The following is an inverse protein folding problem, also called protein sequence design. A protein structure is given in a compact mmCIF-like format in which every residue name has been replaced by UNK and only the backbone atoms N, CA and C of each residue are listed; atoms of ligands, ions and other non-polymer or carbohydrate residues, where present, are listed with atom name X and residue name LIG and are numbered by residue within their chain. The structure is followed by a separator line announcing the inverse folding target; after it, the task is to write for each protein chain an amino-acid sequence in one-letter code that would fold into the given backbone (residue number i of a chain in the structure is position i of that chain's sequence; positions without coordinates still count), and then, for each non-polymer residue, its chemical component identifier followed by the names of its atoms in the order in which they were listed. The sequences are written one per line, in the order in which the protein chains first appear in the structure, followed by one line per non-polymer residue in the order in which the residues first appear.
data_IF_742475622323
#
_entry.id   IF_742475622323
#
_cell.length_a   1.000
_cell.length_b   1.000
_cell.length_c   1.000
_cell.angle_alpha   90.00
_cell.angle_beta   90.00
_cell.angle_gamma   90.00
#
_symmetry.space_group_name_H-M   'P 1'
#
loop_
_entity.id
_entity.type
_entity.pdbx_description
1 polymer ?
#
# COMPACT_ATOMS: atom_id res chain seq x y z
N UNK A 1 0.99 7.59 -18.47
CA UNK A 1 1.90 6.53 -18.22
C UNK A 1 1.45 5.90 -16.56
N UNK A 2 0.21 4.49 -16.93
CA UNK A 2 -0.57 4.41 -15.64
C UNK A 2 0.53 3.98 -14.71
N UNK A 3 0.68 4.07 -13.04
CA UNK A 3 1.21 4.27 -11.82
C UNK A 3 1.12 2.16 -11.68
N UNK A 4 1.77 1.77 -11.44
CA UNK A 4 2.28 0.31 -11.64
C UNK A 4 1.86 0.13 -10.27
N UNK A 5 1.05 -1.08 -10.16
CA UNK A 5 0.29 -1.75 -9.11
C UNK A 5 1.80 -2.59 -8.27
N UNK A 6 1.79 -2.33 -7.10
CA UNK A 6 2.67 -3.47 -6.34
C UNK A 6 1.82 -3.74 -4.87
N UNK A 7 2.78 -4.81 -4.34
CA UNK A 7 2.73 -5.33 -3.12
C UNK A 7 3.43 -4.66 -2.20
N UNK A 8 2.95 -3.70 -1.10
CA UNK A 8 3.93 -3.20 -0.37
C UNK A 8 4.60 -4.57 0.85
N UNK A 9 5.98 -4.65 0.47
CA UNK A 9 6.23 -5.97 1.94
C UNK A 9 7.22 -5.06 2.72
N UNK A 10 6.90 -3.91 2.67
CA UNK A 10 7.69 -3.15 3.89
C UNK A 10 7.07 -3.26 5.09
N UNK A 11 7.83 -4.17 6.16
CA UNK A 11 7.25 -4.16 7.54
C UNK A 11 7.04 -2.68 8.08
N UNK A 12 6.19 -2.79 8.32
CA UNK A 12 5.94 -0.84 9.13
C UNK A 12 6.01 -1.12 10.58
N UNK A 13 6.68 -0.26 11.40
CA UNK A 13 7.45 -0.19 12.52
C UNK A 13 7.75 -1.57 12.90
N UNK A 14 7.58 -2.17 14.79
CA UNK A 14 8.13 -3.29 15.48
C UNK A 14 7.07 -4.20 15.42
N UNK A 15 7.78 -5.11 16.24
CA UNK A 15 7.01 -6.66 16.41
C UNK A 15 5.74 -5.97 17.46
N UNK A 16 6.48 -4.75 18.59
CA UNK A 16 5.90 -4.52 19.42
C UNK A 16 4.60 -3.45 19.51
N UNK A 17 5.32 -2.57 18.26
CA UNK A 17 4.64 -1.22 18.30
C UNK A 17 4.30 -1.64 16.38
N UNK A 18 3.42 -2.58 15.57
CA UNK A 18 3.32 -2.91 14.24
C UNK A 18 2.72 -1.50 13.17
N UNK A 19 3.81 -0.42 13.57
CA UNK A 19 3.12 0.89 12.80
C UNK A 19 4.32 1.44 12.92
N UNK A 20 3.95 3.19 11.09
CA UNK A 20 5.13 3.85 10.62
C UNK A 20 4.21 5.00 10.72
N UNK A 21 5.08 6.40 10.63
CA UNK A 21 4.97 7.45 9.99
C UNK A 21 5.49 7.69 9.46
N UNK A 22 5.06 8.39 8.45
CA UNK A 22 5.57 9.29 7.05
C UNK A 22 4.74 10.81 7.12
N UNK A 23 5.60 12.19 6.59
CA UNK A 23 5.34 13.20 6.71
C UNK A 23 5.48 13.30 5.44
N UNK A 24 4.74 13.34 4.71
CA UNK A 24 4.97 13.77 2.64
C UNK A 24 4.93 15.10 2.13
N UNK A 25 6.34 15.52 1.49
CA UNK A 25 6.34 17.06 0.96
C UNK A 25 6.36 16.63 -0.45
N UNK A 26 6.48 18.01 -1.29
CA UNK A 26 7.04 17.83 -2.66
C UNK A 26 8.28 17.18 -2.74
N UNK A 27 9.55 17.30 -1.68
CA UNK A 27 10.56 16.83 -1.28
C UNK A 27 10.98 15.28 -1.31
N UNK A 28 9.80 14.68 -1.28
CA UNK A 28 9.56 13.40 -0.46
C UNK A 28 9.97 12.37 -1.53
N UNK A 29 10.27 11.00 -1.56
CA UNK A 29 11.01 10.36 -3.11
C UNK A 29 9.18 9.66 -3.45
N UNK A 30 8.26 9.71 -2.30
CA UNK A 30 6.70 9.07 -2.64
C UNK A 30 5.77 9.90 -3.10
N UNK A 31 6.08 11.05 -3.38
CA UNK A 31 5.38 12.52 -2.80
C UNK A 31 3.81 12.47 -3.72
N UNK A 32 4.15 11.38 -5.27
CA UNK A 32 3.30 10.77 -5.72
C UNK A 32 3.31 9.34 -5.46
N UNK A 33 1.82 9.00 -4.91
CA UNK A 33 1.61 7.72 -4.18
C UNK A 33 1.60 6.58 -5.68
N UNK A 34 2.54 5.88 -5.64
CA UNK A 34 2.37 4.58 -6.78
C UNK A 34 0.88 4.34 -6.31
N UNK A 35 0.85 3.13 -7.10
CA UNK A 35 -0.46 2.36 -6.85
C UNK A 35 0.16 1.36 -6.91
N UNK A 36 -0.29 0.94 -5.29
CA UNK A 36 -0.30 -0.32 -4.28
C UNK A 36 -1.14 -0.35 -3.16
N UNK A 37 -0.92 -1.71 -2.79
CA UNK A 37 -1.77 -2.23 -1.29
C UNK A 37 -0.79 -2.62 -0.25
N UNK A 38 -1.21 -3.27 0.51
CA UNK A 38 -0.38 -3.50 1.98
C UNK A 38 -1.92 -4.43 2.69
N UNK A 39 -0.99 -5.22 4.05
CA UNK A 39 -2.23 -5.47 4.64
C UNK A 39 -2.46 -4.95 5.88
N UNK A 40 -1.78 -3.69 6.06
CA UNK A 40 -1.92 -2.63 7.33
C UNK A 40 -3.17 -1.80 7.07
N UNK A 41 -3.59 -1.33 8.13
CA UNK A 41 -4.70 0.07 7.85
C UNK A 41 -3.87 1.16 7.32
N UNK A 42 -4.55 2.54 6.60
CA UNK A 42 -3.36 3.21 6.82
C UNK A 42 -4.88 4.97 6.93
N UNK A 43 -4.02 5.27 7.75
CA UNK A 43 -4.97 6.87 7.81
C UNK A 43 -4.05 8.23 7.33
N UNK A 44 -4.40 8.67 6.42
CA UNK A 44 -4.13 9.72 5.38
C UNK A 44 -4.83 11.39 6.64
N UNK A 45 -3.90 12.25 6.53
CA UNK A 45 -4.23 13.75 6.79
C UNK A 45 -3.49 14.49 5.92
N UNK A 46 -4.16 14.94 5.19
CA UNK A 46 -4.20 16.05 4.37
C UNK A 46 -4.23 17.69 5.45
N UNK A 47 -2.78 18.06 5.24
CA UNK A 47 -2.62 19.13 5.56
C UNK A 47 -2.49 20.62 5.13
N UNK A 48 -2.24 20.64 3.83
CA UNK A 48 -2.62 21.76 2.76
C UNK A 48 -2.91 20.90 1.38
N UNK A 49 -3.33 22.16 0.85
CA UNK A 49 -2.86 22.22 -0.79
C UNK A 49 -4.72 20.67 -1.12
N UNK A 50 -4.48 20.02 -2.49
CA UNK A 50 -5.34 18.94 -2.39
C UNK A 50 -4.85 17.91 -2.69
N UNK A 51 -5.18 16.48 -2.52
CA UNK A 51 -4.71 15.22 -3.44
C UNK A 51 -5.75 14.45 -3.64
N UNK A 52 -5.59 14.11 -4.82
CA UNK A 52 -6.78 13.03 -5.76
C UNK A 52 -5.98 11.86 -5.29
N UNK A 53 -6.88 10.93 -4.58
CA UNK A 53 -6.55 9.61 -4.32
C UNK A 53 -7.87 8.46 -4.91
N UNK A 54 -7.15 7.55 -5.81
CA UNK A 54 -7.94 6.50 -6.01
C UNK A 54 -7.62 5.22 -5.30
N UNK A 55 -8.96 4.46 -4.71
CA UNK A 55 -8.79 3.69 -3.80
C UNK A 55 -10.23 2.71 -4.69
N UNK A 56 -9.52 1.58 -4.85
CA UNK A 56 -10.13 0.53 -5.83
C UNK A 56 -9.99 1.14 -7.18
N UNK A 57 -11.41 1.44 -7.45
CA UNK A 57 -12.52 2.32 -8.49
C UNK A 57 -12.80 3.81 -8.31
N UNK A 58 -12.70 3.86 -7.14
CA UNK A 58 -13.43 5.26 -6.78
C UNK A 58 -12.44 6.66 -6.35
N UNK A 59 -12.65 7.44 -7.39
CA UNK A 59 -11.65 8.46 -7.27
C UNK A 59 -12.24 10.03 -6.10
N UNK A 60 -11.52 10.21 -5.25
CA UNK A 60 -11.92 10.75 -4.05
C UNK A 60 -10.81 12.07 -4.34
N UNK A 61 -11.32 13.20 -4.49
CA UNK A 61 -10.48 14.36 -4.60
C UNK A 61 -10.29 14.92 -2.71
N UNK A 62 -9.55 14.67 -2.03
CA UNK A 62 -9.54 15.49 -0.44
C UNK A 62 -8.88 16.63 -0.54
N UNK A 63 -8.80 17.37 0.26
CA UNK A 63 -8.46 18.89 0.88
C UNK A 63 -7.91 19.21 2.20
N UNK A 64 -7.14 19.90 2.30
CA UNK A 64 -6.86 20.30 3.45
C UNK A 64 -7.48 20.10 4.27
N UNK A 65 -7.29 19.32 5.83
CA UNK A 65 -8.43 18.75 6.78
C UNK A 65 -8.99 17.93 6.59
N UNK A 66 -9.15 17.27 5.49
CA UNK A 66 -9.69 15.75 5.05
C UNK A 66 -8.83 14.78 5.79
N UNK A 67 -9.50 13.66 5.99
CA UNK A 67 -8.56 12.24 6.68
C UNK A 67 -9.82 11.40 5.36
N UNK A 68 -8.36 10.74 5.21
CA UNK A 68 -8.96 9.61 4.85
C UNK A 68 -8.34 7.96 5.43
N UNK A 69 -9.35 7.25 5.57
CA UNK A 69 -8.92 5.51 6.57
C UNK A 69 -9.09 4.51 5.20
N UNK A 70 -7.95 4.35 5.07
CA UNK A 70 -7.94 3.06 4.65
C UNK A 70 -7.77 2.06 5.30
N UNK A 71 -8.51 0.72 4.79
CA UNK A 71 -8.32 -0.58 5.65
C UNK A 71 -7.34 -1.54 4.69
N UNK A 72 -6.90 -2.45 5.53
CA UNK A 72 -6.12 -3.76 4.89
C UNK A 72 -6.68 -4.02 3.57
N UNK A 73 -5.66 -4.21 2.93
CA UNK A 73 -5.65 -4.75 1.11
C UNK A 73 -6.55 -3.99 0.41
N UNK A 74 -6.75 -2.93 0.47
CA UNK A 74 -7.15 -2.10 -0.75
C UNK A 74 -6.11 -1.14 -1.38
N UNK A 75 -6.74 -1.70 -2.91
CA UNK A 75 -5.43 -0.78 -3.87
C UNK A 75 -6.09 0.59 -3.42
N UNK A 76 -4.69 1.69 -3.47
CA UNK A 76 -4.69 2.66 -3.82
C UNK A 76 -3.61 3.33 -4.64
N UNK A 77 -3.69 4.57 -5.33
CA UNK A 77 -2.68 5.40 -5.47
C UNK A 77 -3.45 6.45 -5.42
N UNK A 78 -2.42 8.14 -5.30
CA UNK A 78 -2.33 9.04 -5.35
C UNK A 78 -1.31 10.88 -5.99
N UNK A 79 -2.52 11.37 -6.27
CA UNK A 79 -2.08 12.36 -7.35
C UNK A 79 -2.14 13.76 -5.95
N UNK A 80 -1.05 14.18 -5.49
CA UNK A 80 -0.48 15.28 -4.92
C UNK A 80 -1.09 16.76 -5.73
N UNK A 81 -1.48 17.79 -5.45
CA UNK A 81 -1.40 19.29 -5.95
C UNK A 81 -1.19 19.97 -4.97
N UNK A 82 0.24 20.42 -4.80
CA UNK A 82 0.60 21.87 -4.20
C UNK A 82 0.21 20.93 -2.89
N UNK A 83 0.49 19.80 -2.19
CA UNK A 83 -0.12 18.75 -1.16
C UNK A 83 0.78 18.67 0.11
N UNK A 84 0.67 18.79 1.10
CA UNK A 84 0.90 18.37 2.29
C UNK A 84 0.59 17.35 2.75
N UNK A 85 0.44 16.10 3.27
CA UNK A 85 0.01 15.16 4.02
C UNK A 85 0.89 14.31 4.50
N UNK A 86 0.31 13.48 5.73
CA UNK A 86 0.97 12.42 6.39
C UNK A 86 -0.04 11.09 6.44
N UNK A 87 0.56 10.05 6.34
CA UNK A 87 0.51 8.65 6.64
C UNK A 87 0.68 8.00 8.29
N UNK A 88 -0.32 7.44 8.46
CA UNK A 88 -0.13 6.57 10.11
C UNK A 88 -0.19 4.81 9.18
N UNK A 89 0.67 4.62 8.51
CA UNK A 89 0.38 2.88 8.38
C UNK A 89 0.67 2.05 9.87
N UNK A 90 -0.44 0.97 9.98
CA UNK A 90 -0.68 0.69 11.01
C UNK A 90 -1.36 -0.99 10.60
N UNK A 91 -0.67 -1.96 11.54
CA UNK A 91 -1.58 -3.17 12.02
C UNK A 91 -2.50 -3.11 12.66
N UNK A 92 -4.17 -3.22 12.70
CA UNK A 92 -4.52 -2.47 13.50
C UNK A 92 -5.02 -3.71 14.60
N UNK A 93 -4.77 -5.33 14.45
CA UNK A 93 -4.91 -6.54 14.48
C UNK A 93 -3.84 -6.23 15.58
N UNK A 94 -2.59 -6.46 15.09
CA UNK A 94 -1.29 -6.10 15.59
C UNK A 94 -1.05 -5.28 17.11
N UNK A 95 -1.50 -3.88 16.85
CA UNK A 95 -1.41 -2.96 18.07
C UNK A 95 -2.20 -3.57 19.04
N UNK A 96 -3.40 -4.04 19.14
CA UNK A 96 -4.45 -4.75 19.82
C UNK A 96 -4.83 -6.15 19.96
N UNK A 97 -3.24 -6.64 20.27
CA UNK A 97 -3.22 -8.47 20.24
C UNK A 97 -3.42 -8.92 21.62
N UNK A 98 -3.40 -7.82 22.77
CA UNK A 98 -3.67 -8.32 23.88
C UNK A 98 -4.56 -7.64 24.95
N UNK A 99 -5.43 -6.56 24.07
CA UNK A 99 -6.60 -5.91 24.34
C UNK A 99 -7.79 -6.32 24.38
N UNK A 100 -7.88 -7.58 24.89
CA UNK A 100 -9.39 -8.08 24.81
C UNK A 100 -10.66 -7.60 24.55
N UNK A 101 -11.03 -6.00 24.93
CA UNK A 101 -12.08 -5.85 25.09
C UNK A 101 -12.10 -5.01 23.90
N UNK A 102 -11.06 -4.15 23.22
CA UNK A 102 -11.18 -3.81 22.04
C UNK A 102 -10.75 -4.42 20.77
N UNK A 103 -10.60 -6.00 20.92
CA UNK A 103 -10.41 -7.14 19.63
C UNK A 103 -12.28 -7.39 19.58
N UNK A 104 -13.37 -7.79 21.11
CA UNK A 104 -14.02 -7.83 21.10
C UNK A 104 -15.10 -6.95 20.45
N UNK A 105 -14.97 -5.66 20.80
CA UNK A 105 -15.42 -4.68 19.76
C UNK A 105 -15.58 -4.24 18.65
N UNK A 106 -14.00 -4.46 18.53
CA UNK A 106 -13.52 -4.31 16.55
C UNK A 106 -13.90 -5.53 15.63
N UNK A 107 -14.28 -6.56 16.65
CA UNK A 107 -14.22 -8.22 15.50
C UNK A 107 -15.60 -8.03 14.35
N UNK A 108 -16.30 -7.37 14.45
CA UNK A 108 -16.72 -6.97 12.91
C UNK A 108 -16.06 -6.17 11.85
N UNK A 109 -15.32 -5.27 12.41
CA UNK A 109 -14.58 -4.46 11.57
C UNK A 109 -13.08 -5.92 10.83
N UNK A 110 -12.65 -5.98 11.88
CA UNK A 110 -11.72 -7.22 11.46
C UNK A 110 -12.34 -8.52 10.65
N UNK A 111 -13.18 -8.47 10.58
CA UNK A 111 -14.02 -9.57 9.78
C UNK A 111 -14.40 -9.26 8.49
N UNK A 112 -14.34 -7.85 8.64
CA UNK A 112 -15.09 -6.84 7.38
C UNK A 112 -16.74 -7.05 7.11
N UNK A 113 -17.61 -7.37 7.97
CA UNK A 113 -19.09 -7.34 8.27
C UNK A 113 -19.09 -6.05 8.24
N UNK A 114 -18.51 -5.12 8.93
CA UNK A 114 -18.62 -3.44 8.78
C UNK A 114 -17.31 -3.38 8.12
N UNK A 115 -17.60 -2.05 7.16
CA UNK A 115 -16.58 -1.68 6.32
C UNK A 115 -16.67 -0.12 6.40
N UNK A 116 -15.57 0.60 7.40
CA UNK A 116 -15.33 1.98 7.79
C UNK A 116 -15.67 2.60 6.43
N UNK A 117 -16.49 3.97 6.55
CA UNK A 117 -16.01 5.10 5.57
C UNK A 117 -14.85 5.06 5.19
N UNK A 118 -14.28 5.53 3.75
CA UNK A 118 -12.81 5.73 3.25
C UNK A 118 -12.40 7.09 3.48
N UNK A 119 -13.48 8.27 3.43
CA UNK A 119 -13.35 9.60 3.00
C UNK A 119 -14.44 10.03 4.19
N UNK A 120 -13.25 11.43 5.37
CA UNK A 120 -14.61 11.74 6.33
C UNK A 120 -13.87 13.69 5.74
N UNK A 121 -14.43 14.56 5.39
CA UNK A 121 -14.23 15.70 5.02
C UNK A 121 -14.17 16.66 6.22
N UNK A 122 -13.37 17.33 6.54
CA UNK A 122 -13.37 18.00 7.36
C UNK A 122 -14.62 18.81 8.44
N UNK A 123 -15.29 19.08 7.20
CA UNK A 123 -16.28 20.34 7.60
C UNK A 123 -17.52 19.38 8.28
N UNK A 124 -17.67 18.12 8.26
CA UNK A 124 -18.88 17.16 8.41
C UNK A 124 -18.41 15.93 9.45
N UNK A 125 -16.42 15.84 9.52
CA UNK A 125 -16.25 15.24 10.46
C UNK A 125 -15.08 15.55 11.65
N UNK A 126 -15.42 16.93 12.49
CA UNK A 126 -14.01 17.17 12.74
C UNK A 126 -13.31 16.22 13.86
N UNK A 127 -14.46 15.56 14.93
CA UNK A 127 -14.09 14.78 15.61
C UNK A 127 -12.66 13.74 15.16
N UNK A 128 -12.94 13.08 14.08
CA UNK A 128 -12.13 12.29 13.21
C UNK A 128 -11.17 13.23 13.12
N UNK A 129 -11.12 14.47 13.00
CA UNK A 129 -9.65 15.21 12.56
C UNK A 129 -9.07 15.70 13.58
N UNK A 130 -9.60 15.30 14.77
CA UNK A 130 -8.89 15.58 16.13
C UNK A 130 -8.02 14.65 16.45
N UNK A 131 -8.50 13.15 16.44
CA UNK A 131 -7.87 12.18 16.62
C UNK A 131 -7.12 11.98 15.62
N UNK A 132 -6.91 12.12 14.67
CA UNK A 132 -6.36 12.15 13.63
C UNK A 132 -4.76 13.17 13.60
N UNK A 133 -5.10 14.19 14.00
CA UNK A 133 -3.93 15.29 14.30
C UNK A 133 -3.27 14.71 15.68
N UNK A 134 -4.25 13.85 16.71
CA UNK A 134 -3.39 13.95 17.98
C UNK A 134 -2.58 12.57 17.28
N UNK A 135 -2.93 11.56 17.07
CA UNK A 135 -1.92 10.44 16.33
C UNK A 135 -0.75 11.03 15.49
N UNK A 136 -0.57 11.62 14.20
CA UNK A 136 -0.16 12.55 13.52
C UNK A 136 1.20 13.19 14.70
N UNK A 137 0.76 14.04 15.89
CA UNK A 137 1.64 14.86 16.47
C UNK A 137 2.02 13.76 17.80
N UNK A 138 1.29 12.89 17.84
CA UNK A 138 2.36 12.14 18.75
C UNK A 138 3.28 11.06 17.53
N UNK A 139 3.33 10.49 16.66
CA UNK A 139 4.02 10.21 15.99
C UNK A 139 5.21 11.53 15.53
N UNK A 140 5.38 12.87 15.05
CA UNK A 140 6.21 13.53 14.95
C UNK A 140 7.22 13.64 15.91
N UNK A 141 6.28 13.55 17.13
CA UNK A 141 7.11 14.22 18.94
C UNK A 141 8.05 13.12 18.76
N UNK A 142 7.75 11.44 18.12
CA UNK A 142 8.70 10.06 18.47
C UNK A 142 9.74 10.09 17.38
N UNK A 143 9.99 11.31 16.70
CA UNK A 143 11.22 11.87 15.94
C UNK A 143 12.52 12.62 16.81
N UNK A 144 12.00 13.18 18.17
CA UNK A 144 12.86 13.41 19.08
C UNK A 144 13.50 12.60 19.95
N UNK A 145 14.92 12.23 19.67
CA UNK A 145 15.44 11.49 20.68
C UNK A 145 15.11 11.27 21.82
N UNK A 146 14.91 12.48 22.54
CA UNK A 146 14.96 12.79 23.99
C UNK A 146 13.03 12.69 24.51
N UNK A 147 12.10 11.94 23.33
CA UNK A 147 10.94 11.44 23.32
C UNK A 147 10.56 10.69 24.28
N UNK A 148 9.92 9.73 25.20
CA UNK A 148 9.73 9.03 25.82
C UNK A 148 8.50 8.11 24.79
N UNK A 149 9.15 6.93 24.04
CA UNK A 149 8.37 6.31 23.38
C UNK A 149 6.85 5.64 23.25
N UNK A 150 7.56 5.09 24.65
CA UNK A 150 6.32 3.87 25.12
C UNK A 150 5.39 5.05 25.34
N UNK A 151 5.44 6.28 26.34
CA UNK A 151 4.35 7.43 26.61
C UNK A 151 3.41 7.05 25.13
N UNK A 152 4.67 7.71 24.15
CA UNK A 152 3.51 8.18 22.86
C UNK A 152 2.79 7.04 22.12
N UNK A 153 3.28 6.13 21.97
CA UNK A 153 2.58 4.86 21.72
C UNK A 153 1.79 4.54 22.28
N UNK A 154 1.31 4.63 23.88
CA UNK A 154 0.55 4.34 24.66
C UNK A 154 -0.09 5.68 24.32
N UNK A 155 -0.57 6.95 23.76
CA UNK A 155 -0.95 7.81 23.63
C UNK A 155 -1.93 7.74 22.22
N UNK A 156 -1.02 7.19 20.99
CA UNK A 156 -1.31 6.42 20.10
C UNK A 156 -2.75 5.44 19.86
N UNK A 157 -2.47 4.66 20.91
CA UNK A 157 -3.14 3.82 20.96
C UNK A 157 -4.36 4.27 22.20
N UNK A 158 -4.56 4.93 22.70
CA UNK A 158 -5.27 5.89 23.09
C UNK A 158 -6.63 6.26 22.04
N UNK A 159 -5.55 7.58 21.22
CA UNK A 159 -6.83 7.99 20.01
C UNK A 159 -7.29 6.97 19.10
N UNK A 160 -6.63 5.45 18.91
CA UNK A 160 -7.04 5.08 17.66
C UNK A 160 -8.02 4.29 18.75
N UNK A 161 -7.95 4.16 19.85
CA UNK A 161 -9.63 3.37 20.73
C UNK A 161 -10.31 4.34 20.06
N UNK A 162 -10.39 5.75 20.60
CA UNK A 162 -10.97 6.93 20.52
C UNK A 162 -11.55 7.04 18.85
N UNK A 163 -11.20 6.87 18.14
CA UNK A 163 -11.53 7.03 16.75
C UNK A 163 -12.17 5.40 16.25
N UNK A 164 -11.35 4.65 16.65
CA UNK A 164 -12.87 3.87 16.46
C UNK A 164 -13.93 3.53 17.11
N UNK A 165 -13.87 3.63 18.36
CA UNK A 165 -15.18 4.33 19.50
C UNK A 165 -16.28 5.03 18.55
N UNK A 166 -15.47 6.19 18.12
CA UNK A 166 -16.23 7.25 17.26
C UNK A 166 -16.85 6.76 16.14
N UNK A 167 -16.07 5.86 15.45
CA UNK A 167 -17.31 5.52 13.94
C UNK A 167 -17.78 4.60 14.09
N UNK A 168 -17.69 3.54 15.02
CA UNK A 168 -18.39 2.79 15.67
C UNK A 168 -19.87 3.33 16.47
N UNK A 169 -19.66 4.44 17.42
CA UNK A 169 -21.03 5.02 17.84
C UNK A 169 -21.55 5.56 17.08
N UNK A 170 -21.16 7.04 16.10
CA UNK A 170 -21.86 7.44 14.96
C UNK A 170 -22.70 6.78 13.52
N UNK A 171 -21.99 4.76 13.58
CA UNK A 171 -22.10 4.43 12.60
C UNK A 171 -21.69 4.54 11.17
N UNK A 172 -20.39 5.46 11.33
CA UNK A 172 -19.58 5.86 10.46
C UNK A 172 -19.33 4.69 9.28
N UNK A 173 -19.91 3.77 9.25
CA UNK A 173 -19.85 2.54 8.55
C UNK A 173 -20.40 1.87 7.54
N UNK A 174 -20.77 0.77 6.50
CA UNK A 174 -21.70 0.70 5.99
C UNK A 174 -21.59 -1.18 6.44
N UNK A 175 -22.75 -1.93 6.13
CA UNK A 175 -22.66 -3.30 6.27
C UNK A 175 -22.06 -4.18 5.15
N UNK A 176 -21.43 -5.23 4.94
CA UNK A 176 -20.88 -5.30 3.59
C UNK A 176 -21.51 -5.94 2.74
N UNK A 177 -22.37 -5.18 1.51
CA UNK A 177 -23.32 -5.64 0.69
C UNK A 177 -22.59 -6.99 0.12
N UNK A 178 -23.40 -7.83 -0.39
CA UNK A 178 -22.57 -9.34 -0.95
C UNK A 178 -21.99 -8.56 -1.73
N UNK A 179 -22.44 -7.65 -2.64
CA UNK A 179 -21.61 -7.72 -3.82
C UNK A 179 -20.44 -7.26 -3.59
N UNK A 180 -20.38 -6.50 -2.44
CA UNK A 180 -19.06 -6.31 -1.73
C UNK A 180 -17.72 -7.28 -1.52
N UNK A 181 -18.90 -8.41 -1.14
CA UNK A 181 -17.99 -9.44 -0.94
C UNK A 181 -17.55 -10.33 -1.87
N UNK A 182 -18.27 -10.58 -3.17
CA UNK A 182 -17.78 -10.89 -4.30
C UNK A 182 -16.58 -10.06 -4.78
N UNK A 183 -16.85 -8.85 -4.84
CA UNK A 183 -15.63 -8.11 -5.03
C UNK A 183 -14.31 -7.77 -4.10
N UNK A 184 -14.55 -8.83 -2.65
CA UNK A 184 -13.51 -8.57 -1.95
C UNK A 184 -13.09 -10.06 -2.28
N UNK A 185 -13.16 -10.94 -2.65
CA UNK A 185 -13.39 -12.32 -2.58
C UNK A 185 -12.10 -12.42 -4.19
N UNK A 186 -12.69 -11.60 -4.84
CA UNK A 186 -11.52 -11.44 -6.43
C UNK A 186 -10.60 -10.68 -6.15
N UNK A 187 -10.47 -9.64 -5.47
CA UNK A 187 -9.32 -8.96 -4.97
C UNK A 187 -8.81 -10.03 -4.31
N UNK A 188 -9.34 -10.77 -3.65
CA UNK A 188 -8.47 -11.51 -2.54
C UNK A 188 -7.49 -12.70 -3.38
N UNK A 189 -8.54 -13.34 -4.69
CA UNK A 189 -8.12 -14.09 -5.43
C UNK A 189 -6.89 -13.75 -6.18
N UNK A 190 -6.71 -11.81 -6.95
CA UNK A 190 -5.69 -11.50 -7.95
C UNK A 190 -4.57 -11.37 -6.48
N UNK A 191 -4.64 -11.23 -5.56
CA UNK A 191 -3.71 -10.97 -4.50
C UNK A 191 -2.91 -12.49 -4.22
N UNK A 192 -3.74 -13.60 -4.06
CA UNK A 192 -2.79 -14.57 -4.09
C UNK A 192 -1.66 -14.37 -5.53
N UNK A 193 -2.43 -14.25 -6.55
CA UNK A 193 -1.59 -14.62 -7.56
C UNK A 193 -0.17 -13.35 -7.64
N UNK A 194 -0.48 -11.61 -7.11
CA UNK A 194 0.37 -10.90 -6.98
C UNK A 194 1.22 -11.73 -5.68
N UNK A 195 1.32 -12.76 -4.80
CA UNK A 195 2.14 -12.72 -3.98
C UNK A 195 2.88 -14.19 -4.86
N UNK A 196 1.99 -15.18 -5.65
CA UNK A 196 2.87 -15.78 -6.46
C UNK A 196 4.08 -15.42 -7.26
N UNK A 197 3.94 -14.34 -7.79
CA UNK A 197 4.33 -13.63 -8.79
C UNK A 197 5.77 -13.57 -7.84
N UNK A 198 5.25 -12.39 -6.89
CA UNK A 198 6.51 -12.12 -6.06
C UNK A 198 7.81 -13.50 -5.38
N UNK A 199 6.76 -14.29 -5.23
CA UNK A 199 7.64 -15.95 -4.72
C UNK A 199 8.40 -16.76 -5.64
N UNK A 200 7.87 -16.42 -7.14
CA UNK A 200 8.09 -17.03 -8.35
C UNK A 200 8.69 -16.13 -9.39
N UNK A 201 9.20 -14.75 -9.61
CA UNK A 201 9.27 -14.36 -10.41
C UNK A 201 10.53 -14.31 -11.35
N UNK A 202 11.41 -15.43 -10.47
CA UNK A 202 12.59 -15.86 -11.15
C UNK A 202 12.48 -17.02 -11.73
N UNK A 203 11.44 -17.84 -11.97
CA UNK A 203 10.98 -18.85 -12.37
C UNK A 203 9.99 -18.53 -14.21
N UNK A 204 9.55 -19.45 -14.75
CA UNK A 204 9.12 -19.84 -15.93
C UNK A 204 7.71 -19.51 -15.17
N UNK A 205 6.86 -18.31 -15.73
CA UNK A 205 5.31 -17.79 -15.17
C UNK A 205 4.69 -17.92 -16.06
N UNK A 206 3.67 -18.17 -16.67
CA UNK A 206 3.09 -18.51 -17.82
C UNK A 206 1.26 -18.21 -17.56
N UNK A 207 0.61 -17.53 -18.56
CA UNK A 207 -0.75 -17.08 -17.92
C UNK A 207 -1.75 -18.12 -17.36
N UNK A 208 -1.62 -19.34 -17.98
CA UNK A 208 -2.32 -20.10 -16.90
C UNK A 208 -1.78 -20.68 -16.10
N UNK A 209 -1.10 -20.77 -15.47
CA UNK A 209 -0.67 -20.98 -14.23
C UNK A 209 -1.06 -19.80 -13.47
N UNK A 210 -1.31 -18.60 -13.67
CA UNK A 210 -1.98 -17.28 -12.80
C UNK A 210 -3.22 -17.58 -12.84
N UNK A 211 -3.62 -17.45 -13.70
CA UNK A 211 -5.01 -18.00 -13.61
C UNK A 211 -5.95 -19.44 -13.02
N UNK A 212 -4.89 -20.64 -12.84
CA UNK A 212 -5.21 -21.62 -12.36
C UNK A 212 -4.89 -21.08 -10.79
N UNK A 213 -3.97 -20.66 -10.26
CA UNK A 213 -3.45 -20.13 -8.75
C UNK A 213 -5.28 -19.14 -8.16
N UNK A 214 -5.63 -17.86 -9.23
CA UNK A 214 -6.81 -17.20 -9.21
C UNK A 214 -7.93 -18.35 -8.88
N UNK A 215 -8.25 -19.51 -9.51
CA UNK A 215 -9.39 -20.58 -9.74
C UNK A 215 -10.23 -19.72 -10.94
N UNK A 216 -9.44 -19.32 -12.09
CA UNK A 216 -10.44 -18.44 -12.85
C UNK A 216 -10.18 -18.91 -14.29
N UNK A 217 -10.70 -19.05 -15.52
CA UNK A 217 -10.29 -19.47 -16.72
C UNK A 217 -10.09 -18.22 -17.25
N UNK A 218 -8.29 -18.58 -18.29
CA UNK A 218 -7.54 -17.38 -18.39
C UNK A 218 -8.20 -15.90 -18.85
N UNK A 219 -9.05 -15.98 -19.73
CA UNK A 219 -9.98 -14.83 -20.49
C UNK A 219 -10.41 -14.51 -19.08
N UNK A 220 -10.95 -14.30 -18.64
CA UNK A 220 -11.90 -14.09 -17.51
C UNK A 220 -10.72 -13.14 -16.51
N UNK A 221 -9.61 -14.06 -15.88
CA UNK A 221 -8.59 -14.08 -15.01
C UNK A 221 -8.12 -12.13 -15.82
N UNK A 222 -7.77 -12.31 -17.31
CA UNK A 222 -7.11 -11.36 -17.79
C UNK A 222 -7.85 -10.48 -17.63
N UNK A 223 -9.59 -10.27 -17.52
CA UNK A 223 -10.06 -9.04 -17.68
C UNK A 223 -10.27 -8.33 -15.78
N UNK A 224 -10.17 -9.30 -14.55
CA UNK A 224 -10.35 -9.57 -13.56
C UNK A 224 -8.99 -8.66 -12.93
N UNK A 225 -7.70 -9.22 -13.71
CA UNK A 225 -6.33 -8.78 -13.33
C UNK A 225 -6.22 -7.48 -13.84
N UNK A 226 -6.70 -7.10 -15.07
CA UNK A 226 -6.52 -5.88 -15.43
C UNK A 226 -7.58 -4.59 -15.16
N UNK A 227 -8.42 -5.14 -14.61
CA UNK A 227 -9.51 -4.32 -13.99
C UNK A 227 -8.98 -3.97 -12.15
N UNK A 228 -8.12 -4.62 -11.29
CA UNK A 228 -7.51 -4.64 -10.19
C UNK A 228 -6.24 -3.70 -10.58
N UNK A 229 -5.33 -4.32 -11.29
CA UNK A 229 -3.93 -3.65 -11.47
C UNK A 229 -3.77 -2.66 -12.55
N UNK A 230 -4.74 -2.29 -13.68
CA UNK A 230 -4.68 -1.69 -14.82
C UNK A 230 -3.54 -1.91 -15.50
N UNK A 231 -3.06 -3.49 -15.22
CA UNK A 231 -2.25 -4.06 -16.52
C UNK A 231 -2.45 -5.64 -16.70
N UNK A 232 -1.93 -5.53 -18.01
CA UNK A 232 -2.08 -7.33 -18.30
C UNK A 232 -1.13 -7.90 -17.34
N UNK A 233 -1.43 -9.40 -16.78
CA UNK A 233 -0.73 -10.41 -15.99
C UNK A 233 0.56 -10.35 -16.38
N UNK A 234 1.33 -10.78 -17.73
CA UNK A 234 2.13 -10.80 -18.09
C UNK A 234 3.11 -9.26 -18.30
N UNK A 235 2.76 -8.44 -18.60
CA UNK A 235 2.78 -6.81 -18.23
C UNK A 235 3.51 -6.93 -16.86
N UNK A 236 2.54 -7.23 -15.74
CA UNK A 236 3.20 -7.05 -14.46
C UNK A 236 4.37 -7.86 -14.05
N UNK A 237 4.56 -9.03 -14.48
CA UNK A 237 5.21 -10.41 -14.33
C UNK A 237 6.46 -9.80 -14.95
N UNK A 238 6.78 -9.08 -16.09
CA UNK A 238 7.66 -8.55 -16.56
C UNK A 238 8.25 -7.13 -16.00
N UNK A 239 7.17 -6.39 -15.78
CA UNK A 239 7.35 -5.18 -14.65
C UNK A 239 8.54 -5.40 -13.53
N UNK A 240 7.82 -5.96 -12.75
CA UNK A 240 8.02 -6.87 -11.46
C UNK A 240 9.53 -7.19 -11.50
N UNK A 241 9.61 -8.55 -12.47
CA UNK A 241 11.25 -8.59 -12.93
C UNK A 241 12.03 -7.56 -13.30
N UNK A 242 11.78 -6.10 -13.33
CA UNK A 242 12.69 -4.96 -13.90
C UNK A 242 12.58 -4.34 -12.65
N UNK A 243 12.24 -4.14 -11.75
CA UNK A 243 12.01 -3.90 -9.99
C UNK A 243 13.49 -5.16 -9.54
N UNK A 244 13.11 -5.63 -9.43
CA UNK A 244 13.66 -6.94 -8.13
C UNK A 244 15.42 -6.83 -9.33
N UNK A 245 15.45 -6.29 -10.35
CA UNK A 245 16.73 -6.73 -11.44
C UNK A 245 17.32 -5.09 -10.99
N UNK A 246 16.55 -4.19 -10.71
CA UNK A 246 17.13 -2.50 -10.16
C UNK A 246 17.09 -2.82 -9.33
N UNK A 247 16.51 -3.07 -8.14
CA UNK A 247 17.42 -3.58 -6.97
C UNK A 247 18.84 -4.25 -7.03
N UNK A 248 19.00 -5.36 -7.09
CA UNK A 248 20.16 -6.21 -7.41
C UNK A 248 20.86 -5.29 -8.20
N UNK A 249 20.56 -4.46 -8.85
CA UNK A 249 22.12 -3.33 -9.84
C UNK A 249 22.25 -2.50 -8.85
N UNK A 250 21.74 -2.46 -7.91
CA UNK A 250 21.87 -1.26 -7.23
C UNK A 250 22.75 -1.76 -5.78
N UNK A 251 22.25 -2.67 -5.33
CA UNK A 251 22.90 -3.50 -4.00
C UNK A 251 23.43 -4.58 -4.05
N UNK A 252 23.87 -5.41 -5.04
CA UNK A 252 24.97 -6.44 -5.50
C UNK A 252 26.19 -6.10 -6.93
N UNK A 253 26.88 -6.65 -6.55
CA UNK A 253 28.06 -6.85 -7.83
C UNK A 253 27.77 -7.74 -8.37
N UNK A 254 27.37 -8.37 -8.54
CA UNK A 254 26.69 -9.49 -9.35
C UNK A 254 26.61 -9.11 -10.81
N UNK A 255 26.54 -9.51 -12.00
CA UNK A 255 26.99 -9.23 -13.51
C UNK A 255 25.60 -8.96 -13.82
N UNK A 256 25.20 -7.92 -14.75
CA UNK A 256 24.36 -7.76 -15.85
C UNK A 256 23.78 -8.78 -16.16
N UNK A 257 24.44 -9.89 -16.66
CA UNK A 257 24.05 -11.28 -17.27
C UNK A 257 23.39 -11.94 -16.33
N UNK A 258 24.01 -12.22 -14.65
CA UNK A 258 23.33 -12.41 -13.90
C UNK A 258 22.22 -12.53 -13.16
N UNK A 259 22.33 -11.19 -12.78
CA UNK A 259 20.89 -10.35 -12.62
C UNK A 259 19.69 -10.59 -13.68
N UNK A 260 20.06 -10.74 -14.95
CA UNK A 260 18.82 -10.46 -16.12
C UNK A 260 18.30 -12.23 -15.90
N UNK A 261 19.39 -13.01 -15.88
CA UNK A 261 19.15 -14.47 -15.73
C UNK A 261 18.49 -15.06 -14.22
N UNK A 262 18.79 -14.30 -13.07
CA UNK A 262 18.07 -14.58 -11.43
C UNK A 262 16.68 -13.66 -11.73
N UNK A 263 16.60 -12.62 -12.52
CA UNK A 263 14.95 -12.38 -12.83
C UNK A 263 13.99 -12.26 -13.75
N UNK A 264 14.20 -13.67 -13.91
CA UNK A 264 13.89 -14.65 -15.24
C UNK A 264 13.60 -14.21 -15.97
N UNK A 265 14.86 -13.66 -16.47
CA UNK A 265 14.90 -13.22 -17.84
C UNK A 265 16.22 -14.08 -18.90
N UNK A 266 15.29 -14.74 -19.91
CA UNK A 266 16.08 -15.69 -20.72
C UNK A 266 17.40 -15.54 -21.66
N UNK A 267 16.83 -13.77 -22.22
CA UNK A 267 17.57 -13.05 -23.08
C UNK A 267 18.21 -12.09 -22.34
N UNK A 268 19.44 -11.61 -22.65
CA UNK A 268 20.01 -10.46 -22.37
C UNK A 268 19.59 -9.28 -22.74
N UNK A 269 19.22 -9.56 -24.30
CA UNK A 269 19.31 -8.41 -25.24
C UNK A 269 17.81 -8.02 -24.70
N UNK A 270 16.84 -8.62 -25.31
CA UNK A 270 15.87 -8.33 -24.48
C UNK A 270 15.30 -7.63 -23.22
N UNK A 271 15.93 -8.28 -22.01
CA UNK A 271 16.02 -7.52 -20.70
C UNK A 271 16.47 -6.45 -20.58
N UNK A 272 17.48 -6.26 -21.57
CA UNK A 272 18.21 -4.39 -21.68
C UNK A 272 17.56 -3.68 -22.42
N UNK A 273 16.70 -4.18 -23.54
CA UNK A 273 15.98 -3.49 -24.35
C UNK A 273 14.35 -2.72 -23.26
N UNK A 274 14.08 -3.97 -22.58
CA UNK A 274 12.78 -3.95 -21.33
C UNK A 274 13.30 -2.96 -20.30
N UNK A 275 14.49 -3.31 -19.99
CA UNK A 275 14.90 -2.64 -18.54
C UNK A 275 14.97 -0.85 -18.91
N UNK A 276 15.45 -0.69 -20.07
CA UNK A 276 15.63 0.73 -20.59
C UNK A 276 14.29 1.27 -20.86
N UNK A 277 13.40 0.50 -21.14
CA UNK A 277 12.11 1.32 -21.48
C UNK A 277 11.07 1.62 -20.18
N UNK A 278 11.42 0.90 -19.36
CA UNK A 278 10.87 0.71 -17.80
C UNK A 278 11.43 2.19 -17.04
N UNK A 279 12.90 1.75 -16.97
CA UNK A 279 13.61 2.90 -15.80
C UNK A 279 14.21 4.28 -17.13
N UNK A 280 14.14 4.47 -18.18
CA UNK A 280 14.51 5.37 -19.26
C UNK A 280 15.34 5.75 -18.99
N UNK A 281 16.94 4.21 -18.41
CA UNK A 281 18.39 4.34 -18.71
C UNK A 281 18.32 2.92 -18.88
N UNK A 282 20.12 2.04 -19.09
CA UNK A 282 20.08 0.88 -19.08
C UNK A 282 20.41 0.66 -17.97
N UNK A 283 20.68 -0.72 -17.72
CA UNK A 283 21.17 -1.21 -16.61
C UNK A 283 22.38 -1.00 -16.05
N UNK A 284 23.60 -0.84 -17.43
CA UNK A 284 24.82 0.01 -17.02
C UNK A 284 24.66 1.03 -16.40
N UNK A 285 24.23 1.98 -16.74
CA UNK A 285 23.71 3.50 -16.75
C UNK A 285 23.13 3.12 -15.49
N UNK A 286 22.35 2.90 -14.95
CA UNK A 286 21.50 2.56 -13.65
C UNK A 286 22.66 2.19 -12.64
N UNK A 287 23.17 1.37 -12.67
CA UNK A 287 23.94 0.82 -12.14
C UNK A 287 25.10 1.90 -11.33
N UNK A 288 25.48 2.75 -12.54
CA UNK A 288 26.56 3.46 -12.39
C UNK A 288 25.87 4.87 -11.74
N UNK A 289 24.63 5.08 -11.48
CA UNK A 289 23.84 6.29 -10.92
C UNK A 289 23.31 5.30 -9.07
N UNK A 290 23.18 4.28 -8.95
CA UNK A 290 22.86 3.88 -7.62
C UNK A 290 24.05 3.24 -7.17
N UNK A 291 25.53 2.67 -7.51
CA UNK A 291 26.46 1.88 -6.69
C UNK A 291 27.08 3.52 -6.07
N UNK A 292 26.98 4.06 -5.31
CA UNK A 292 27.92 5.38 -4.65
C UNK A 292 28.89 4.34 -4.11
N UNK A 293 30.37 4.44 -4.50
CA UNK A 293 31.62 4.04 -4.09
C UNK A 293 31.42 4.21 -2.79
#
# INVERSE_FOLDING_TARGET
MHPFVYYEKKQHGTREFPAEYYYVDSRHPRYIMSAHWHTEWELIRIKSGSFTIYVDETEIRANAGDVLLLRESMLHSGMPDNCIYECFVFDLHGLFRTAEIVKQHLRPVYRMDLLTQVYYPADNYSAVGLFTDAIMQSCAKGANPNADKGLLELSILGYLCSLFSYILQNRLYVSAPVESMQKSYRIGQIKAVLKYIEQNYGTNITLNTLADIAGMNPNYFCRVFQDVTQQTPMDYVIYYRVEQAAMMLATTPLSITDIAMTSGFNDHSYFTKIFKRIKNVTPRAYRKIHVQE
#
